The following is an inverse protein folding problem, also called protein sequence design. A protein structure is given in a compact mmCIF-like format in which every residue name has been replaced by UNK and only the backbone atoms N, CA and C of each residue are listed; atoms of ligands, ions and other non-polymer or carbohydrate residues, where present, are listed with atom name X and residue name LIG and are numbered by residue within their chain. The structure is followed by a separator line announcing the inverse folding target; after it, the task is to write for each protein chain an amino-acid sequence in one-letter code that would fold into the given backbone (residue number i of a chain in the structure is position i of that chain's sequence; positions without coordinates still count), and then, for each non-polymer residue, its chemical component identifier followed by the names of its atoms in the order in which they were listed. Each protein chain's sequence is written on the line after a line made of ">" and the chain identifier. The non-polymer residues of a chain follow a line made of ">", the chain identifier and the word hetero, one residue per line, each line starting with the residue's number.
data_IF_414280135817
#
_entry.id   IF_414280135817
#
_cell.length_a   1.000
_cell.length_b   1.000
_cell.length_c   1.000
_cell.angle_alpha   90.00
_cell.angle_beta   90.00
_cell.angle_gamma   90.00
#
_symmetry.space_group_name_H-M   'P 1'
#
loop_
_entity.id
_entity.type
_entity.pdbx_description
1 polymer ?
#
# COMPACT_ATOMS: atom_id res chain seq x y z
N UNK A 1 -4.37 21.89 24.75
CA UNK A 1 -4.12 22.73 23.52
C UNK A 1 -3.73 21.91 22.17
N UNK A 2 -4.76 22.06 21.34
CA UNK A 2 -4.53 21.00 20.34
C UNK A 2 -3.66 21.88 19.27
N UNK A 3 -1.61 21.43 18.97
CA UNK A 3 -1.31 21.37 18.41
C UNK A 3 -1.80 21.35 17.08
N UNK A 4 -2.33 22.44 15.60
CA UNK A 4 -2.66 21.80 14.44
C UNK A 4 -1.15 21.32 14.12
N UNK A 5 -1.21 20.13 13.20
CA UNK A 5 -0.34 19.77 12.21
C UNK A 5 -0.69 20.15 10.99
N UNK A 6 0.34 21.20 10.64
CA UNK A 6 -0.32 21.87 9.91
C UNK A 6 0.30 20.88 8.41
N UNK A 7 -0.30 20.28 8.12
CA UNK A 7 0.51 19.59 6.43
C UNK A 7 0.87 20.23 5.78
N UNK A 8 2.13 20.50 5.43
CA UNK A 8 3.19 20.98 4.58
C UNK A 8 2.58 20.44 3.03
N UNK A 9 2.06 21.23 2.16
CA UNK A 9 1.87 20.43 0.97
C UNK A 9 3.08 19.57 0.76
N UNK A 10 2.76 18.64 -0.25
CA UNK A 10 4.14 17.15 -0.73
C UNK A 10 4.42 18.50 -1.75
N UNK A 11 6.01 18.63 -1.45
CA UNK A 11 7.18 19.32 -2.41
C UNK A 11 7.19 18.95 -3.94
N UNK A 12 6.53 17.14 -4.14
CA UNK A 12 7.04 16.57 -5.26
C UNK A 12 5.04 16.81 -5.51
N UNK A 13 4.27 17.44 -5.26
CA UNK A 13 2.88 17.77 -6.14
C UNK A 13 3.25 19.27 -6.65
N UNK A 14 3.07 19.13 -8.33
CA UNK A 14 3.17 20.13 -8.88
C UNK A 14 2.05 20.88 -8.76
N UNK A 15 2.39 22.36 -8.12
CA UNK A 15 1.04 23.35 -7.83
C UNK A 15 0.01 23.03 -9.15
N UNK A 16 -1.00 23.03 -8.88
CA UNK A 16 -1.92 22.65 -9.86
C UNK A 16 -2.08 23.80 -10.92
N UNK A 17 -1.62 24.06 -11.80
CA UNK A 17 -2.08 25.44 -12.97
C UNK A 17 -3.07 26.26 -12.36
N UNK A 18 -2.88 27.75 -11.86
CA UNK A 18 -4.04 28.32 -12.26
C UNK A 18 -4.91 28.60 -13.04
N UNK A 19 -6.19 28.11 -12.60
CA UNK A 19 -7.45 28.40 -14.01
C UNK A 19 -7.42 29.21 -14.19
N UNK A 20 -7.37 29.81 -15.49
CA UNK A 20 -7.57 30.91 -16.00
C UNK A 20 -8.88 31.58 -16.15
N UNK A 21 -9.08 32.84 -15.69
CA UNK A 21 -10.42 33.38 -15.34
C UNK A 21 -11.34 32.96 -16.82
N UNK A 22 -12.37 32.46 -16.52
CA UNK A 22 -13.64 32.27 -17.30
C UNK A 22 -13.51 34.13 -18.27
N UNK A 23 -13.23 33.86 -19.49
CA UNK A 23 -13.74 34.68 -20.32
C UNK A 23 -14.04 33.33 -21.81
N UNK A 24 -15.68 34.04 -22.37
CA UNK A 24 -16.30 33.36 -23.08
C UNK A 24 -16.00 32.89 -24.38
N UNK A 25 -16.18 31.36 -24.65
CA UNK A 25 -16.05 30.90 -26.09
C UNK A 25 -14.90 30.82 -27.34
N UNK A 26 -14.66 29.74 -27.77
CA UNK A 26 -15.30 29.11 -28.40
C UNK A 26 -14.37 27.84 -28.11
N UNK A 27 -14.66 26.38 -28.70
CA UNK A 27 -13.56 25.35 -29.03
C UNK A 27 -12.53 25.30 -29.46
N UNK A 28 -11.54 23.96 -28.12
CA UNK A 28 -10.47 23.12 -29.33
C UNK A 28 -10.04 22.53 -27.97
N UNK A 29 -10.15 20.91 -28.07
CA UNK A 29 -9.12 20.07 -27.49
C UNK A 29 -9.72 19.53 -26.01
N UNK A 30 -10.94 19.15 -26.49
CA UNK A 30 -11.83 18.02 -25.16
C UNK A 30 -10.78 17.12 -26.43
N UNK A 31 -9.73 16.17 -25.32
CA UNK A 31 -9.32 14.80 -25.80
C UNK A 31 -10.77 14.04 -25.79
N UNK A 32 -11.09 13.29 -26.57
CA UNK A 32 -12.51 12.78 -26.61
C UNK A 32 -11.81 11.15 -26.27
N UNK A 33 -11.90 11.22 -25.08
CA UNK A 33 -11.56 9.61 -24.71
C UNK A 33 -12.66 8.79 -25.36
N UNK A 34 -12.13 7.94 -26.69
CA UNK A 34 -12.91 7.29 -26.78
C UNK A 34 -13.10 5.88 -26.28
N UNK A 35 -14.33 6.21 -25.69
CA UNK A 35 -14.49 4.67 -24.66
C UNK A 35 -15.41 3.25 -25.46
N UNK A 36 -14.14 2.77 -26.29
CA UNK A 36 -14.90 1.96 -27.39
C UNK A 36 -15.41 0.40 -26.06
N UNK A 37 -16.85 0.78 -25.92
CA UNK A 37 -17.17 -0.37 -25.17
C UNK A 37 -18.04 -1.48 -26.59
N UNK A 38 -17.76 -2.58 -26.57
CA UNK A 38 -18.23 -3.24 -27.35
C UNK A 38 -19.30 -4.01 -26.67
N UNK A 39 -20.73 -3.99 -26.64
CA UNK A 39 -22.17 -3.76 -26.11
C UNK A 39 -22.38 -5.18 -27.13
N UNK A 40 -21.63 -6.52 -26.83
CA UNK A 40 -21.94 -7.97 -26.78
C UNK A 40 -23.10 -8.10 -25.68
N UNK A 41 -24.64 -7.74 -26.32
CA UNK A 41 -26.01 -8.55 -25.15
C UNK A 41 -25.63 -9.84 -24.75
N UNK A 42 -25.09 -10.14 -23.93
CA UNK A 42 -25.74 -11.29 -23.01
C UNK A 42 -25.99 -11.05 -21.59
N UNK A 43 -27.40 -11.22 -21.38
CA UNK A 43 -28.07 -11.72 -19.79
C UNK A 43 -26.66 -12.67 -19.59
N UNK A 44 -26.82 -12.14 -18.10
CA UNK A 44 -26.75 -13.38 -16.99
C UNK A 44 -25.30 -11.84 -16.32
N UNK A 45 -25.35 -12.85 -14.68
CA UNK A 45 -24.85 -12.33 -13.86
C UNK A 45 -23.27 -12.21 -14.24
N UNK A 46 -22.60 -11.19 -14.04
CA UNK A 46 -20.84 -10.94 -14.12
C UNK A 46 -20.62 -9.56 -13.58
N UNK A 47 -19.91 -9.13 -12.87
CA UNK A 47 -19.09 -8.35 -12.09
C UNK A 47 -18.36 -7.36 -13.62
N UNK A 48 -18.79 -5.91 -13.34
CA UNK A 48 -18.26 -5.02 -14.81
C UNK A 48 -16.57 -5.09 -15.03
N UNK A 49 -15.94 -6.30 -15.01
CA UNK A 49 -14.48 -6.28 -15.35
C UNK A 49 -14.46 -7.05 -16.45
N UNK A 50 -15.61 -7.59 -17.22
CA UNK A 50 -15.90 -8.28 -17.99
C UNK A 50 -15.66 -8.03 -19.38
N UNK A 51 -14.25 -7.60 -19.93
CA UNK A 51 -14.61 -6.96 -21.44
C UNK A 51 -13.42 -6.76 -21.86
N UNK A 52 -12.68 -7.21 -22.68
CA UNK A 52 -11.36 -6.79 -23.84
C UNK A 52 -9.80 -7.21 -22.92
N UNK A 53 -10.04 -7.19 -21.48
CA UNK A 53 -8.23 -7.12 -20.74
C UNK A 53 -7.77 -8.56 -20.34
N UNK A 54 -6.38 -8.91 -20.85
CA UNK A 54 -5.93 -9.59 -20.86
C UNK A 54 -6.24 -10.05 -19.17
N UNK A 55 -6.23 -11.93 -18.38
CA UNK A 55 -6.35 -12.16 -17.47
C UNK A 55 -5.15 -11.77 -16.68
N UNK A 56 -3.47 -11.00 -16.95
CA UNK A 56 -2.65 -10.83 -16.08
C UNK A 56 -2.75 -9.35 -15.91
N UNK A 57 -3.44 -8.60 -17.03
CA UNK A 57 -3.81 -7.22 -16.89
C UNK A 57 -5.08 -7.10 -15.66
N UNK A 58 -5.98 -8.38 -15.88
CA UNK A 58 -7.13 -7.76 -14.68
C UNK A 58 -6.55 -8.19 -13.13
N UNK A 59 -5.58 -9.17 -12.76
CA UNK A 59 -4.92 -9.85 -11.76
C UNK A 59 -4.07 -8.62 -11.40
N UNK A 60 -3.38 -7.65 -11.98
CA UNK A 60 -2.95 -6.81 -12.06
C UNK A 60 -3.60 -5.79 -11.24
N UNK A 61 -4.84 -4.95 -12.01
CA UNK A 61 -5.51 -4.17 -11.41
C UNK A 61 -5.93 -4.53 -10.46
N UNK A 62 -6.45 -6.01 -10.04
CA UNK A 62 -7.23 -6.57 -8.48
C UNK A 62 -5.85 -6.23 -7.27
N UNK A 63 -4.44 -6.13 -7.25
CA UNK A 63 -3.90 -5.85 -6.79
C UNK A 63 -3.32 -4.59 -6.00
N UNK A 64 -3.41 -3.50 -7.46
CA UNK A 64 -3.48 -2.49 -7.45
C UNK A 64 -4.38 -1.79 -5.86
N UNK A 65 -5.58 -2.09 -6.42
CA UNK A 65 -6.86 -2.02 -5.62
C UNK A 65 -6.96 -2.51 -4.51
N UNK A 66 -6.40 -3.66 -4.15
CA UNK A 66 -6.00 -4.09 -2.81
C UNK A 66 -5.07 -3.44 -2.07
N UNK A 67 -4.17 -3.16 -2.29
CA UNK A 67 -2.86 -2.25 -1.98
C UNK A 67 -3.19 -0.96 -1.65
N UNK A 68 -4.20 -0.31 -2.71
CA UNK A 68 -5.00 1.06 -1.89
C UNK A 68 -6.08 1.14 -1.30
N UNK A 69 -6.90 -0.01 -0.93
CA UNK A 69 -7.52 -0.54 0.41
C UNK A 69 -6.91 -0.69 1.35
N UNK A 70 -6.10 -0.66 1.55
CA UNK A 70 -4.84 -0.95 2.95
C UNK A 70 -5.31 0.00 3.78
N UNK A 71 -5.56 -0.40 5.00
CA UNK A 71 -5.61 0.93 5.64
C UNK A 71 -4.05 0.71 6.52
N UNK A 72 -3.78 2.53 5.70
CA UNK A 72 -2.61 3.21 6.81
C UNK A 72 -3.12 3.57 8.19
N UNK A 73 -1.78 2.73 8.79
CA UNK A 73 -1.59 3.13 10.30
C UNK A 73 -0.87 4.44 10.58
N UNK A 74 -1.04 5.33 11.27
CA UNK A 74 -0.20 6.21 11.67
C UNK A 74 0.89 5.89 12.80
N UNK A 75 2.00 6.08 12.54
CA UNK A 75 3.08 6.17 13.40
C UNK A 75 3.69 7.25 13.81
N UNK A 76 4.13 7.30 15.20
CA UNK A 76 4.98 8.49 15.55
C UNK A 76 6.61 8.10 14.90
N UNK A 77 7.14 9.10 14.15
CA UNK A 77 8.95 8.73 13.92
C UNK A 77 9.50 8.93 15.77
N UNK A 78 10.00 7.77 16.02
CA UNK A 78 10.95 8.10 17.13
C UNK A 78 12.53 8.12 17.16
N UNK A 79 13.14 8.84 16.66
CA UNK A 79 14.07 9.37 16.97
C UNK A 79 15.49 8.68 17.69
N UNK A 80 16.81 8.64 17.67
CA UNK A 80 17.41 7.41 18.51
C UNK A 80 17.78 7.96 19.45
N UNK A 81 17.21 9.80 19.93
CA UNK A 81 17.71 9.90 21.83
C UNK A 81 15.95 9.70 22.33
N UNK A 82 15.07 9.27 21.85
CA UNK A 82 13.71 9.22 22.03
C UNK A 82 13.72 8.19 23.26
N UNK A 83 12.68 8.81 24.30
CA UNK A 83 12.55 7.67 25.75
C UNK A 83 12.26 6.09 24.96
N UNK A 84 11.15 6.41 23.65
CA UNK A 84 10.77 4.78 23.00
C UNK A 84 12.04 4.09 22.64
N UNK A 85 12.69 4.98 21.85
CA UNK A 85 13.81 4.22 21.23
C UNK A 85 14.80 3.36 21.95
N UNK A 86 15.10 4.04 23.42
CA UNK A 86 15.89 3.11 24.88
C UNK A 86 15.23 2.68 24.91
N UNK A 87 13.56 2.60 25.32
CA UNK A 87 12.85 1.67 25.50
C UNK A 87 12.65 0.32 25.13
N UNK A 88 12.43 0.43 23.97
CA UNK A 88 12.59 -0.43 22.53
C UNK A 88 13.84 -1.41 22.46
N UNK A 89 14.92 -0.72 22.34
CA UNK A 89 16.55 -0.90 22.80
C UNK A 89 16.86 -1.67 23.63
N UNK A 90 16.32 -1.64 25.02
CA UNK A 90 16.50 -2.51 26.63
C UNK A 90 15.72 -3.46 25.82
N UNK A 91 14.07 -4.08 25.44
CA UNK A 91 13.67 -4.82 25.11
C UNK A 91 14.36 -5.89 24.21
N UNK A 92 15.29 -5.31 23.47
CA UNK A 92 15.96 -6.44 22.75
C UNK A 92 16.74 -7.60 23.95
N UNK A 93 16.77 -7.13 24.49
CA UNK A 93 17.49 -7.69 25.40
C UNK A 93 17.01 -8.62 26.57
N UNK A 94 17.14 -10.02 27.12
CA UNK A 94 16.41 -10.78 27.95
C UNK A 94 16.50 -10.07 29.48
N UNK A 95 15.46 -10.13 30.45
CA UNK A 95 14.93 -9.58 31.31
C UNK A 95 15.72 -10.43 32.12
N UNK A 96 15.99 -11.88 32.02
CA UNK A 96 16.28 -12.73 32.97
C UNK A 96 17.29 -13.74 32.89
N UNK A 97 18.18 -14.24 33.39
CA UNK A 97 19.45 -14.98 33.22
C UNK A 97 19.27 -16.25 33.15
N UNK A 98 18.76 -17.22 32.21
CA UNK A 98 18.73 -18.34 32.08
C UNK A 98 19.85 -18.71 31.38
N UNK A 99 20.14 -19.90 32.08
CA UNK A 99 21.42 -20.77 31.40
C UNK A 99 20.54 -21.19 29.81
N UNK A 100 20.88 -21.34 28.31
CA UNK A 100 20.68 -21.38 27.57
C UNK A 100 20.79 -23.27 26.99
N UNK A 101 19.94 -24.26 27.12
CA UNK A 101 19.98 -25.69 27.46
C UNK A 101 20.01 -26.06 25.36
N UNK A 102 20.83 -26.86 24.83
CA UNK A 102 20.84 -26.94 23.95
C UNK A 102 19.99 -28.89 23.81
N UNK A 103 18.69 -29.08 24.30
CA UNK A 103 18.22 -30.40 24.04
C UNK A 103 17.70 -30.86 23.54
N UNK A 104 18.46 -30.67 21.74
CA UNK A 104 18.40 -31.45 20.76
C UNK A 104 19.15 -31.81 19.90
N UNK A 105 19.43 -33.11 19.52
CA UNK A 105 20.49 -33.73 18.94
C UNK A 105 20.47 -33.40 17.58
N UNK A 106 21.16 -33.35 16.49
CA UNK A 106 21.16 -32.85 15.59
C UNK A 106 19.90 -33.97 14.45
N UNK A 107 20.05 -34.95 14.70
CA UNK A 107 19.19 -36.22 14.25
C UNK A 107 18.20 -36.14 14.08
N UNK A 108 17.81 -35.30 15.48
CA UNK A 108 16.38 -35.37 16.06
C UNK A 108 15.74 -33.66 15.10
N UNK A 109 16.73 -32.61 14.78
CA UNK A 109 16.58 -31.86 14.00
C UNK A 109 16.90 -32.04 12.74
N UNK A 110 17.48 -32.94 12.10
CA UNK A 110 17.19 -33.04 10.58
C UNK A 110 16.03 -34.32 10.38
N UNK A 111 15.38 -35.14 11.02
CA UNK A 111 14.26 -35.96 11.30
C UNK A 111 12.86 -34.71 11.06
N UNK A 112 12.74 -33.40 11.44
CA UNK A 112 11.94 -32.05 11.45
C UNK A 112 11.51 -31.85 10.25
N UNK A 113 12.96 -31.96 9.32
CA UNK A 113 12.96 -31.17 8.23
C UNK A 113 12.13 -32.01 7.08
N UNK A 114 10.92 -31.71 6.57
CA UNK A 114 10.32 -32.26 5.64
C UNK A 114 10.68 -32.32 3.98
N UNK A 115 11.14 -33.46 3.36
CA UNK A 115 12.02 -34.03 2.20
C UNK A 115 13.64 -34.03 2.41
N UNK A 116 14.33 -33.67 3.98
CA UNK A 116 15.40 -34.58 3.62
C UNK A 116 14.78 -35.75 4.99
#
# INVERSE_FOLDING_TARGET
>A
MTRMMVLLPDPDEPTPAPAPKKEKKAASGEAKEVQVSIRKTADDKGMPFGGGMTAVRREMLMRIRAEEDEKWDDYEFCGGQTAETAEAYQNMFATHEEDLECTTDITAVLKTIRGL
#
